data_IF_573797444674
#
_entry.id   IF_573797444674
#
_cell.length_a   1.000
_cell.length_b   1.000
_cell.length_c   1.000
_cell.angle_alpha   90.00
_cell.angle_beta   90.00
_cell.angle_gamma   90.00
#
_symmetry.space_group_name_H-M   'P 1'
#
loop_
_entity.id
_entity.type
_entity.pdbx_description
1 polymer ?
#
# COMPACT_ATOMS: atom_id res chain seq x y z
N UNK A 1 4.17 -7.96 6.50
CA UNK A 1 2.69 -8.23 6.79
C UNK A 1 2.23 -6.62 6.05
N UNK A 2 0.69 -7.12 5.39
CA UNK A 2 0.14 -5.77 5.22
C UNK A 2 -1.23 -5.36 6.01
N UNK A 3 -1.49 -3.96 6.28
CA UNK A 3 -2.29 -3.74 6.80
C UNK A 3 -3.29 -2.84 6.12
N UNK A 4 -4.82 -3.27 6.33
CA UNK A 4 -5.60 -2.48 5.48
C UNK A 4 -5.50 -1.10 5.27
N UNK A 5 -4.90 -0.15 5.63
CA UNK A 5 -5.09 1.38 5.58
C UNK A 5 -3.18 1.30 4.77
N UNK A 6 -2.69 0.68 3.86
CA UNK A 6 -2.35 0.05 2.91
C UNK A 6 -0.68 0.73 3.14
N UNK A 7 -0.22 -0.21 3.94
CA UNK A 7 1.42 0.12 4.67
C UNK A 7 1.46 -1.48 4.71
N UNK A 8 2.97 -1.26 4.64
CA UNK A 8 3.36 -2.44 4.52
C UNK A 8 4.53 -2.88 6.02
N UNK A 9 4.48 -3.90 6.74
CA UNK A 9 5.36 -3.33 7.80
C UNK A 9 6.23 -5.02 7.35
N UNK A 10 7.55 -4.97 7.71
CA UNK A 10 8.41 -6.16 7.70
C UNK A 10 8.57 -6.48 9.57
N UNK A 11 8.60 -7.94 9.80
CA UNK A 11 8.53 -8.54 10.70
C UNK A 11 9.85 -9.45 10.74
N UNK A 12 10.84 -9.08 11.35
CA UNK A 12 12.13 -9.75 11.74
C UNK A 12 11.73 -11.55 11.95
N UNK A 13 12.48 -12.20 10.89
CA UNK A 13 11.83 -13.96 11.65
C UNK A 13 12.56 -13.97 12.64
N UNK A 14 12.57 -14.57 14.20
CA UNK A 14 13.28 -14.22 15.25
C UNK A 14 13.18 -13.11 16.08
N UNK A 15 12.85 -11.88 15.94
CA UNK A 15 12.31 -11.23 16.88
C UNK A 15 10.68 -10.69 16.23
N UNK A 16 9.79 -11.27 17.08
CA UNK A 16 8.45 -10.72 16.60
C UNK A 16 8.05 -8.91 16.83
N UNK A 17 9.41 -8.28 17.03
CA UNK A 17 9.91 -6.85 16.78
C UNK A 17 9.08 -6.32 15.50
N UNK A 18 8.09 -5.19 14.68
CA UNK A 18 8.34 -4.68 13.77
C UNK A 18 9.55 -4.07 13.64
N UNK A 19 9.89 -4.23 12.53
CA UNK A 19 11.51 -3.52 11.96
C UNK A 19 11.34 -2.64 10.83
N UNK A 20 10.03 -2.09 10.25
CA UNK A 20 9.77 -1.05 9.63
C UNK A 20 8.23 -1.13 9.77
N UNK A 21 7.67 0.16 8.91
CA UNK A 21 6.32 -0.28 8.58
C UNK A 21 7.00 1.28 7.42
N UNK A 22 6.32 0.54 6.13
CA UNK A 22 6.22 1.69 4.98
C UNK A 22 4.97 1.95 4.26
N UNK A 23 4.35 2.93 3.74
CA UNK A 23 3.67 2.92 3.04
C UNK A 23 3.79 2.16 1.27
N UNK A 24 2.99 1.22 0.82
CA UNK A 24 3.49 0.84 -0.58
C UNK A 24 3.38 1.35 -1.31
N UNK A 25 2.48 2.20 -1.37
CA UNK A 25 1.96 3.76 -2.28
C UNK A 25 3.38 4.58 -2.48
N UNK A 26 4.05 5.07 -1.19
CA UNK A 26 5.21 5.77 -1.62
C UNK A 26 6.39 5.32 -2.00
N UNK A 27 6.11 3.96 -1.93
CA UNK A 27 7.81 3.11 -1.82
C UNK A 27 7.57 3.08 -3.44
N UNK A 28 9.04 3.31 -4.04
CA UNK A 28 9.38 3.99 -5.52
C UNK A 28 10.91 2.74 -6.13
N UNK A 29 11.77 2.69 -4.84
CA UNK A 29 12.44 1.50 -5.04
C UNK A 29 13.47 0.99 -3.91
N UNK A 30 14.08 -0.17 -4.06
CA UNK A 30 14.64 -0.87 -3.14
C UNK A 30 16.26 -0.43 -3.39
N UNK A 31 17.40 -0.25 -2.53
CA UNK A 31 18.62 -0.38 -2.18
C UNK A 31 19.26 -1.30 -1.67
N UNK A 32 20.10 -2.01 -1.59
CA UNK A 32 20.59 -2.70 -0.59
C UNK A 32 21.95 -2.61 -0.57
N UNK A 33 22.28 -2.82 0.91
CA UNK A 33 23.88 -2.42 0.95
C UNK A 33 24.48 -3.60 2.29
N UNK A 34 25.48 -3.43 1.69
CA UNK A 34 25.86 -4.87 2.81
C UNK A 34 26.31 -4.31 4.07
N UNK A 35 26.51 -4.61 5.24
CA UNK A 35 26.08 -3.88 6.87
C UNK A 35 27.42 -4.62 7.25
N UNK A 36 28.38 -5.22 6.74
CA UNK A 36 29.11 -5.65 7.18
C UNK A 36 29.32 -7.46 7.77
N UNK A 37 28.25 -7.87 7.74
CA UNK A 37 27.57 -9.00 8.25
C UNK A 37 27.48 -10.57 7.01
N UNK A 38 28.08 -10.88 7.11
CA UNK A 38 27.75 -12.67 6.12
C UNK A 38 26.35 -12.56 5.74
N UNK A 39 25.07 -12.90 6.61
CA UNK A 39 24.34 -13.41 6.43
C UNK A 39 23.23 -12.47 6.87
N UNK A 40 23.07 -11.04 6.97
CA UNK A 40 22.50 -10.25 6.33
C UNK A 40 22.99 -8.72 5.62
N UNK A 41 21.72 -8.16 5.10
CA UNK A 41 21.94 -6.84 4.28
C UNK A 41 20.98 -5.91 5.00
N UNK A 42 21.59 -4.76 5.17
CA UNK A 42 20.63 -3.39 4.99
C UNK A 42 19.90 -3.00 3.31
N UNK A 43 18.58 -3.86 3.50
CA UNK A 43 17.31 -3.08 2.72
C UNK A 43 17.57 -1.55 2.56
N UNK A 44 17.34 -0.63 1.81
CA UNK A 44 17.08 0.95 2.11
C UNK A 44 15.37 0.72 1.53
N UNK A 45 14.51 0.80 1.76
CA UNK A 45 13.37 1.34 0.89
C UNK A 45 13.57 3.05 1.02
N UNK A 46 13.17 3.14 -0.64
CA UNK A 46 13.38 4.16 -1.43
C UNK A 46 11.82 4.77 -1.39
N UNK A 47 11.48 5.82 -1.34
CA UNK A 47 10.28 6.97 -2.04
C UNK A 47 10.74 7.83 -2.71
N UNK A 48 9.47 8.64 -2.52
CA UNK A 48 9.69 9.90 -3.25
C UNK A 48 10.87 10.96 -3.36
N UNK A 49 12.39 10.51 -3.04
CA UNK A 49 13.26 11.18 -2.61
C UNK A 49 13.66 11.30 -1.32
N UNK A 50 13.57 10.15 -1.01
CA UNK A 50 14.13 10.19 0.30
C UNK A 50 14.18 8.30 0.32
N UNK A 51 14.83 8.11 1.34
CA UNK A 51 14.79 6.68 2.05
C UNK A 51 13.50 6.86 3.32
N UNK A 52 12.55 5.90 3.03
CA UNK A 52 11.10 6.00 3.74
C UNK A 52 11.57 4.58 4.83
N UNK A 53 12.52 3.98 4.76
CA UNK A 53 12.73 2.91 5.66
C UNK A 53 14.26 2.37 5.45
N UNK A 54 14.70 1.67 6.51
CA UNK A 54 16.30 1.07 6.32
C UNK A 54 15.59 -0.42 7.71
N UNK A 55 15.88 -1.37 6.94
CA UNK A 55 15.92 -2.85 7.73
C UNK A 55 17.03 -3.78 7.38
N UNK A 56 17.23 -4.17 8.43
CA UNK A 56 18.36 -5.58 8.15
C UNK A 56 17.40 -6.72 7.73
N UNK A 57 17.53 -7.52 6.99
CA UNK A 57 17.09 -8.35 6.24
C UNK A 57 18.08 -9.80 6.04
N UNK A 58 17.86 -11.14 5.91
CA UNK A 58 18.65 -12.15 5.73
C UNK A 58 18.82 -12.22 4.43
N UNK A 59 20.10 -12.62 4.05
CA UNK A 59 20.41 -12.65 2.42
C UNK A 59 19.30 -13.40 1.33
N UNK A 60 19.12 -12.59 0.52
CA UNK A 60 18.08 -13.41 -0.47
C UNK A 60 16.47 -12.76 0.14
N UNK A 61 16.24 -12.33 1.46
CA UNK A 61 15.24 -11.36 1.59
C UNK A 61 14.60 -10.06 1.28
N UNK A 62 15.46 -9.59 0.74
CA UNK A 62 15.30 -8.20 -0.28
C UNK A 62 14.99 -8.55 -0.98
N UNK A 63 14.92 -9.30 -2.07
CA UNK A 63 14.54 -9.98 -3.43
C UNK A 63 13.19 -10.34 -2.99
N UNK A 64 13.01 -11.13 -2.30
CA UNK A 64 11.30 -11.55 -1.97
C UNK A 64 10.47 -10.33 -1.75
N UNK A 65 11.31 -9.47 -0.58
CA UNK A 65 10.45 -8.11 -0.42
C UNK A 65 9.98 -7.24 -1.96
N UNK A 66 11.19 -7.05 -2.53
CA UNK A 66 10.93 -6.29 -3.50
C UNK A 66 10.01 -6.63 -4.79
N UNK A 67 10.54 -8.23 -4.96
CA UNK A 67 8.88 -9.14 -5.65
C UNK A 67 7.77 -8.88 -5.29
N UNK A 68 7.62 -8.89 -4.17
CA UNK A 68 6.26 -8.93 -3.24
C UNK A 68 5.66 -7.10 -3.23
N UNK A 69 6.52 -6.25 -3.61
CA UNK A 69 6.12 -4.84 -3.47
C UNK A 69 5.60 -5.10 -5.46
N UNK A 70 6.86 -5.89 -5.76
CA UNK A 70 6.50 -5.35 -7.56
C UNK A 70 4.83 -6.00 -8.17
N UNK A 71 5.01 -7.29 -7.29
CA UNK A 71 3.39 -7.74 -7.52
C UNK A 71 2.36 -7.34 -6.63
N UNK A 72 2.40 -6.20 -6.04
CA UNK A 72 1.59 -5.27 -5.55
C UNK A 72 0.96 -4.64 -6.24
N UNK A 73 -0.18 -4.26 -6.17
CA UNK A 73 -1.57 -2.93 -6.84
C UNK A 73 -0.98 -1.69 -6.52
N UNK A 74 -0.79 -1.62 -5.13
CA UNK A 74 -0.30 -0.23 -5.01
C UNK A 74 1.06 0.19 -5.27
N UNK A 75 2.08 -0.97 -5.51
CA UNK A 75 3.32 -0.22 -5.62
C UNK A 75 3.44 0.23 -6.91
N UNK A 76 3.89 1.41 -6.81
CA UNK A 76 4.17 3.03 -8.34
C UNK A 76 3.03 3.13 -8.26
N UNK A 77 1.48 2.94 -7.42
CA UNK A 77 0.22 3.41 -7.88
C UNK A 77 0.76 4.67 -7.52
N UNK A 78 0.53 6.06 -7.95
CA UNK A 78 0.50 7.38 -7.81
C UNK A 78 -0.71 7.50 -6.16
N UNK A 79 0.06 7.02 -5.03
CA UNK A 79 -0.54 7.77 -4.03
C UNK A 79 -0.33 9.31 -3.77
N UNK A 80 -1.21 10.23 -3.82
CA UNK A 80 -1.56 11.17 -2.65
C UNK A 80 -0.97 11.25 -1.69
N UNK A 81 -0.12 11.77 -1.16
CA UNK A 81 0.50 11.14 0.31
C UNK A 81 -0.39 12.14 1.07
N UNK A 82 -1.32 11.18 2.00
CA UNK A 82 -2.28 11.26 2.87
C UNK A 82 -0.84 11.24 4.21
N UNK A 83 -0.84 12.90 4.45
CA UNK A 83 -0.18 13.15 5.75
C UNK A 83 -0.93 13.00 7.06
N UNK A 84 -0.73 12.08 7.42
CA UNK A 84 -1.52 12.33 8.91
C UNK A 84 -1.26 13.21 10.09
N UNK A 85 -1.61 13.95 9.89
CA UNK A 85 -1.35 14.65 11.43
C UNK A 85 -1.76 14.61 11.97
N UNK A 86 -1.51 14.90 13.48
CA UNK A 86 -1.83 13.66 14.59
C UNK A 86 -3.40 14.60 15.26
N UNK A 87 -4.77 14.40 14.73
CA UNK A 87 -5.73 15.16 15.20
C UNK A 87 -5.92 14.31 16.37
N UNK A 88 -6.08 15.09 17.65
CA UNK A 88 -6.70 14.93 18.94
C UNK A 88 -7.94 15.12 18.83
N UNK A 89 -8.59 14.08 19.35
CA UNK A 89 -9.62 13.44 19.20
C UNK A 89 -11.16 14.86 19.13
N UNK A 90 -11.86 14.75 18.09
CA UNK A 90 -13.07 15.66 18.37
C UNK A 90 -14.05 14.89 17.59
N UNK A 91 -15.05 14.77 17.33
CA UNK A 91 -16.61 13.83 17.13
C UNK A 91 -16.45 13.66 15.20
N UNK A 92 -16.80 12.00 14.84
CA UNK A 92 -16.31 11.91 13.37
C UNK A 92 -17.67 12.64 12.54
N UNK A 93 -17.37 13.90 11.44
CA UNK A 93 -18.06 14.37 10.60
C UNK A 93 -17.95 13.37 9.72
N UNK A 94 -18.91 13.31 8.55
CA UNK A 94 -18.69 11.92 7.58
C UNK A 94 -17.83 12.91 6.69
N UNK A 95 -16.84 11.99 6.22
CA UNK A 95 -15.75 11.92 5.46
C UNK A 95 -16.13 11.94 3.86
N UNK A 96 -15.93 13.55 3.23
CA UNK A 96 -16.48 13.52 1.74
C UNK A 96 -15.64 12.47 1.27
N UNK A 97 -15.83 11.99 0.27
CA UNK A 97 -15.24 10.96 -0.43
C UNK A 97 -14.55 11.30 -1.93
N UNK A 98 -13.58 11.41 -1.43
CA UNK A 98 -12.18 11.91 -2.26
C UNK A 98 -12.42 11.52 -3.81
N UNK A 99 -12.36 12.18 -5.02
CA UNK A 99 -12.70 11.80 -6.45
C UNK A 99 -12.01 10.78 -6.91
N UNK A 100 -10.46 10.52 -6.66
CA UNK A 100 -9.77 9.43 -6.61
C UNK A 100 -10.64 7.95 -6.15
N UNK A 101 -11.71 8.36 -5.09
CA UNK A 101 -12.06 6.77 -4.85
C UNK A 101 -12.92 6.40 -5.59
N UNK A 102 -13.99 7.03 -6.03
CA UNK A 102 -15.24 7.08 -7.46
C UNK A 102 -14.87 6.13 -8.24
N UNK A 103 -13.10 6.56 -8.79
CA UNK A 103 -12.88 5.69 -10.00
C UNK A 103 -12.51 4.74 -9.77
N UNK A 104 -11.71 4.25 -8.07
CA UNK A 104 -11.53 2.64 -7.91
C UNK A 104 -12.29 2.29 -7.95
N UNK A 105 -13.58 2.86 -7.06
CA UNK A 105 -15.17 2.00 -6.83
C UNK A 105 -15.79 1.29 -8.25
N UNK A 106 -15.64 2.76 -9.41
CA UNK A 106 -16.21 2.45 -10.95
C UNK A 106 -15.51 1.19 -11.14
N UNK A 107 -13.86 1.22 -10.69
CA UNK A 107 -12.74 0.20 -11.80
C UNK A 107 -13.43 -1.15 -11.16
N UNK A 108 -13.70 -1.52 -9.13
CA UNK A 108 -14.14 -2.69 -9.31
C UNK A 108 -15.33 -3.03 -8.90
N UNK A 109 -16.82 -2.17 -9.53
CA UNK A 109 -17.49 -2.66 -10.22
C UNK A 109 -17.32 -3.30 -11.65
N UNK A 110 -16.42 -2.38 -12.10
CA UNK A 110 -16.60 -3.36 -13.82
C UNK A 110 -15.50 -4.42 -13.88
N UNK A 111 -14.75 -4.92 -12.53
CA UNK A 111 -14.37 -6.15 -12.51
C UNK A 111 -15.52 -7.52 -11.97
N UNK A 112 -16.70 -7.10 -10.94
CA UNK A 112 -17.38 -7.70 -10.86
C UNK A 112 -18.62 -8.17 -12.11
N UNK A 113 -18.74 -7.12 -12.52
CA UNK A 113 -19.66 -7.21 -13.98
C UNK A 113 -18.73 -8.41 -14.74
N UNK A 114 -17.68 -8.37 -15.22
CA UNK A 114 -17.42 -9.04 -15.74
C UNK A 114 -16.74 -10.27 -15.59
N UNK A 115 -16.75 -10.48 -13.83
CA UNK A 115 -16.62 -12.00 -13.47
C UNK A 115 -17.93 -12.74 -13.44
N UNK A 116 -19.31 -11.53 -13.98
CA UNK A 116 -20.53 -12.28 -13.96
C UNK A 116 -21.59 -12.49 -12.30
N UNK A 117 -20.65 -11.80 -11.53
CA UNK A 117 -21.45 -11.87 -10.44
C UNK A 117 -22.45 -10.65 -10.21
N UNK A 118 -22.19 -9.21 -11.18
CA UNK A 118 -23.33 -8.62 -10.74
C UNK A 118 -23.77 -8.27 -12.07
N UNK A 119 -25.00 -8.57 -12.29
CA UNK A 119 -25.67 -7.80 -13.52
C UNK A 119 -25.48 -6.52 -14.29
N UNK A 120 -25.39 -6.44 -15.68
CA UNK A 120 -25.73 -4.94 -16.14
C UNK A 120 -26.35 -4.10 -15.57
N UNK A 121 -27.87 -4.70 -15.05
CA UNK A 121 -28.68 -3.81 -14.38
C UNK A 121 -28.23 -2.86 -13.02
N UNK A 122 -27.80 -4.13 -12.10
CA UNK A 122 -27.26 -3.67 -10.80
C UNK A 122 -25.76 -2.95 -11.12
N UNK A 123 -25.01 -3.36 -11.86
CA UNK A 123 -23.92 -2.45 -12.26
C UNK A 123 -24.00 -0.71 -12.76
N UNK A 124 -24.95 -0.62 -13.72
CA UNK A 124 -25.77 0.49 -13.66
C UNK A 124 -26.26 1.59 -12.35
N UNK A 125 -27.24 0.94 -11.88
CA UNK A 125 -27.59 1.20 -10.67
C UNK A 125 -26.56 1.58 -9.46
N UNK A 126 -25.52 0.90 -9.56
CA UNK A 126 -24.37 1.49 -8.72
C UNK A 126 -23.59 2.23 -9.19
N UNK A 127 -23.34 2.57 -10.15
CA UNK A 127 -22.64 3.55 -11.16
C UNK A 127 -22.87 5.04 -11.07
N UNK A 128 -24.27 4.49 -11.36
CA UNK A 128 -25.12 5.89 -11.39
C UNK A 128 -25.31 6.54 -9.63
N UNK A 129 -24.83 5.31 -8.46
CA UNK A 129 -25.32 5.90 -6.95
C UNK A 129 -24.32 6.36 -6.93
N UNK A 130 -22.87 6.31 -7.20
CA UNK A 130 -21.56 6.56 -7.25
C UNK A 130 -21.43 7.58 -7.66
N UNK A 131 -21.83 8.48 -8.80
CA UNK A 131 -21.90 9.51 -9.40
C UNK A 131 -22.35 10.56 -8.95
N UNK A 132 -23.78 10.11 -7.85
CA UNK A 132 -24.74 10.75 -7.68
C UNK A 132 -24.43 11.52 -6.41
N UNK A 133 -23.08 11.10 -5.76
CA UNK A 133 -22.78 11.39 -4.10
C UNK A 133 -21.41 12.73 -3.96
#
# INVERSE_FOLDING_TARGET
>A
MEYEDGTAAYIKSGEFTQACRVDIADVRGFSVTHNGKMLTRMLHILGNGTTLASVEVNHGTAELIEKWFQSHRLFNSKSTPTMVVPVQADPPAPAAASPSLIADELRKLADLQREGILTSEEFAAQKAKLLAR
#
